data_IF_277071205054
#
_entry.id   IF_277071205054
#
_cell.length_a   1.000
_cell.length_b   1.000
_cell.length_c   1.000
_cell.angle_alpha   90.00
_cell.angle_beta   90.00
_cell.angle_gamma   90.00
#
_symmetry.space_group_name_H-M   'P 1'
#
loop_
_entity.id
_entity.type
_entity.pdbx_description
1 polymer ?
#
# COMPACT_ATOMS: atom_id res chain seq x y z
N UNK A 1 8.40 -38.91 21.40
CA UNK A 1 9.46 -38.64 23.57
C UNK A 1 9.83 -37.87 23.28
N UNK A 2 10.43 -36.54 22.27
CA UNK A 2 11.02 -35.04 22.51
C UNK A 2 9.71 -34.11 22.97
N UNK A 3 8.52 -34.66 22.44
CA UNK A 3 7.21 -33.63 22.48
C UNK A 3 6.74 -34.24 23.97
N UNK A 4 7.50 -35.05 24.97
CA UNK A 4 6.86 -34.81 26.10
C UNK A 4 7.51 -33.98 27.21
N UNK A 5 8.19 -33.12 26.98
CA UNK A 5 9.20 -32.79 27.95
C UNK A 5 8.66 -30.85 27.39
N UNK A 6 8.79 -29.81 27.99
CA UNK A 6 8.05 -28.66 27.96
C UNK A 6 9.63 -27.85 28.05
N UNK A 7 10.35 -28.31 26.71
CA UNK A 7 11.79 -27.18 26.52
C UNK A 7 11.45 -26.58 25.34
N UNK A 8 12.56 -26.02 24.95
CA UNK A 8 12.60 -25.24 23.73
C UNK A 8 12.29 -26.19 22.52
N UNK A 9 12.91 -27.71 22.26
CA UNK A 9 12.72 -28.58 21.47
C UNK A 9 11.57 -28.80 21.30
N UNK A 10 10.52 -28.94 22.28
CA UNK A 10 8.95 -29.31 22.28
C UNK A 10 8.18 -28.03 21.45
N UNK A 11 8.44 -26.85 22.23
CA UNK A 11 8.18 -25.69 21.30
C UNK A 11 8.31 -25.82 19.86
N UNK A 12 9.43 -25.70 19.43
CA UNK A 12 10.41 -26.19 18.36
C UNK A 12 9.47 -26.82 17.14
N UNK A 13 9.24 -28.37 17.77
CA UNK A 13 8.61 -29.39 16.77
C UNK A 13 7.17 -28.98 16.99
N UNK A 14 6.71 -28.62 18.15
CA UNK A 14 5.27 -28.00 18.13
C UNK A 14 5.17 -27.23 16.77
N UNK A 15 5.71 -25.81 16.63
CA UNK A 15 5.61 -24.77 15.57
C UNK A 15 5.95 -25.66 14.02
N UNK A 16 6.84 -26.75 13.94
CA UNK A 16 7.06 -27.60 12.89
C UNK A 16 5.77 -28.07 12.32
N UNK A 17 4.65 -29.22 13.52
CA UNK A 17 3.86 -29.52 12.90
C UNK A 17 2.80 -28.96 12.87
N UNK A 18 2.36 -27.76 13.79
CA UNK A 18 1.65 -26.60 13.70
C UNK A 18 1.41 -26.27 12.07
N UNK A 19 2.50 -25.59 11.24
CA UNK A 19 2.13 -24.80 10.38
C UNK A 19 2.60 -26.35 9.46
N UNK A 20 2.74 -27.50 9.05
CA UNK A 20 3.21 -28.49 8.26
C UNK A 20 1.11 -28.58 8.11
N UNK A 21 0.71 -28.92 9.43
CA UNK A 21 -0.77 -29.42 9.26
C UNK A 21 -1.69 -27.79 8.96
N UNK A 22 -1.86 -26.65 9.21
CA UNK A 22 -2.31 -25.74 8.67
C UNK A 22 -1.83 -25.57 7.15
N UNK A 23 -0.80 -25.52 6.69
CA UNK A 23 -0.83 -25.35 4.88
C UNK A 23 -1.71 -25.27 4.57
N UNK A 24 -2.17 -25.35 2.98
CA UNK A 24 -3.05 -25.54 2.26
C UNK A 24 -2.04 -25.92 0.86
N UNK A 25 -1.88 -27.44 1.53
CA UNK A 25 -1.61 -28.05 0.29
C UNK A 25 -2.15 -28.42 -0.85
N UNK A 26 -3.13 -28.16 -0.69
CA UNK A 26 -4.25 -28.28 -2.56
C UNK A 26 -5.35 -27.40 -2.08
N UNK A 27 -5.09 -26.93 -3.70
CA UNK A 27 -6.12 -25.96 -4.42
C UNK A 27 -7.84 -26.32 -4.66
N UNK A 28 -7.75 -28.14 -4.39
CA UNK A 28 -8.66 -28.45 -5.19
C UNK A 28 -10.38 -27.78 -4.99
N UNK A 29 -10.31 -27.72 -3.72
CA UNK A 29 -12.03 -26.52 -3.79
C UNK A 29 -12.18 -25.30 -4.36
N UNK A 30 -10.56 -24.42 -4.16
CA UNK A 30 -11.21 -23.22 -5.42
C UNK A 30 -11.05 -23.44 -6.57
N UNK A 31 -10.19 -24.49 -7.36
CA UNK A 31 -10.05 -24.94 -8.60
C UNK A 31 -11.53 -25.27 -9.27
N UNK A 32 -12.06 -25.99 -8.22
CA UNK A 32 -13.57 -26.74 -8.12
C UNK A 32 -14.59 -25.45 -8.25
N UNK A 33 -14.38 -24.11 -7.52
CA UNK A 33 -14.92 -23.10 -8.08
C UNK A 33 -15.09 -22.49 -9.27
N UNK A 34 -13.73 -22.56 -9.62
CA UNK A 34 -13.25 -21.33 -11.26
C UNK A 34 -13.67 -22.71 -12.53
N UNK A 35 -13.78 -24.16 -11.81
CA UNK A 35 -14.54 -24.88 -13.10
C UNK A 35 -16.03 -25.20 -13.06
N UNK A 36 -16.78 -24.29 -11.71
CA UNK A 36 -18.25 -24.25 -12.27
C UNK A 36 -18.65 -23.14 -12.66
N UNK A 37 -17.98 -22.00 -12.91
CA UNK A 37 -17.91 -20.79 -13.32
C UNK A 37 -17.76 -21.40 -14.99
N UNK A 38 -16.52 -21.71 -14.94
CA UNK A 38 -16.39 -22.04 -16.36
C UNK A 38 -17.39 -22.91 -17.55
N UNK A 39 -18.16 -23.46 -16.40
CA UNK A 39 -19.36 -24.48 -17.00
C UNK A 39 -20.63 -23.73 -17.35
N UNK A 40 -20.80 -22.52 -16.69
CA UNK A 40 -22.10 -21.41 -16.83
C UNK A 40 -21.82 -20.31 -16.94
N UNK A 41 -21.76 -19.79 -18.55
CA UNK A 41 -21.60 -18.19 -18.97
C UNK A 41 -22.14 -17.39 -17.81
N UNK A 42 -23.33 -17.58 -17.09
CA UNK A 42 -24.19 -16.74 -16.76
C UNK A 42 -23.77 -16.17 -15.29
N UNK A 43 -23.53 -17.24 -15.27
CA UNK A 43 -22.35 -16.99 -13.30
C UNK A 43 -21.39 -16.65 -13.53
N UNK A 44 -20.40 -16.97 -14.71
CA UNK A 44 -19.14 -16.49 -14.62
C UNK A 44 -19.52 -14.63 -14.53
N UNK A 45 -20.36 -14.38 -16.04
CA UNK A 45 -20.38 -13.04 -16.11
C UNK A 45 -21.15 -11.99 -14.60
N UNK A 46 -21.66 -12.81 -13.89
CA UNK A 46 -22.72 -12.30 -13.01
C UNK A 46 -21.43 -11.77 -11.53
N UNK A 47 -20.80 -13.05 -11.72
CA UNK A 47 -19.52 -13.17 -10.85
C UNK A 47 -18.41 -12.14 -11.31
N UNK A 48 -17.63 -11.63 -12.54
CA UNK A 48 -17.06 -10.77 -13.02
C UNK A 48 -17.48 -9.62 -12.55
N UNK A 49 -18.93 -9.51 -12.77
CA UNK A 49 -19.63 -8.08 -12.36
C UNK A 49 -19.58 -7.79 -10.79
N UNK A 50 -19.92 -8.24 -10.11
CA UNK A 50 -20.11 -8.63 -8.57
C UNK A 50 -18.24 -8.32 -8.16
N UNK A 51 -17.84 -8.52 -9.07
CA UNK A 51 -15.94 -8.53 -8.39
C UNK A 51 -16.16 -6.76 -8.87
N UNK A 52 -16.41 -6.39 -10.51
CA UNK A 52 -16.26 -4.98 -10.66
C UNK A 52 -16.80 -4.15 -9.73
N UNK A 53 -18.14 -4.03 -9.71
CA UNK A 53 -18.55 -3.57 -8.36
C UNK A 53 -18.11 -3.31 -7.29
N UNK A 54 -17.27 -4.20 -6.41
CA UNK A 54 -16.81 -4.40 -4.96
C UNK A 54 -15.37 -3.62 -5.28
N UNK A 55 -15.30 -3.55 -6.70
CA UNK A 55 -13.52 -2.77 -7.09
C UNK A 55 -13.68 -1.35 -6.87
N UNK A 56 -15.18 -1.11 -7.61
CA UNK A 56 -15.30 0.28 -7.42
C UNK A 56 -15.68 0.80 -6.73
N UNK A 57 -16.06 0.03 -5.64
CA UNK A 57 -16.82 0.38 -4.51
C UNK A 57 -15.77 0.61 -3.57
N UNK A 58 -14.72 -0.05 -3.17
CA UNK A 58 -13.54 -0.05 -2.36
C UNK A 58 -12.39 0.93 -2.38
N UNK A 59 -12.10 1.15 -4.12
CA UNK A 59 -11.50 1.80 -4.47
C UNK A 59 -11.20 3.00 -5.62
N UNK A 60 -10.96 3.75 -5.25
CA UNK A 60 -11.25 4.99 -6.29
C UNK A 60 -10.49 5.05 -7.89
N UNK A 61 -10.91 5.04 -8.67
CA UNK A 61 -9.50 5.14 -9.87
C UNK A 61 -8.97 4.47 -10.07
N UNK A 62 -7.33 4.46 -10.75
CA UNK A 62 -6.77 3.31 -10.92
C UNK A 62 -7.58 2.35 -11.90
N UNK A 63 -8.20 2.55 -13.12
CA UNK A 63 -9.18 1.54 -13.83
C UNK A 63 -8.12 0.59 -14.55
N UNK A 64 -6.58 1.09 -15.10
CA UNK A 64 -5.77 -0.06 -15.62
C UNK A 64 -5.10 -0.74 -14.76
N UNK A 65 -5.48 -0.70 -13.61
CA UNK A 65 -4.85 -1.72 -12.31
C UNK A 65 -6.36 -2.48 -12.28
N UNK A 66 -7.22 -2.00 -11.83
CA UNK A 66 -8.39 -2.91 -12.44
C UNK A 66 -8.81 -3.76 -13.21
N UNK A 67 -8.60 -2.98 -14.26
CA UNK A 67 -8.87 -3.68 -15.89
C UNK A 67 -8.05 -5.09 -15.64
N UNK A 68 -6.81 -4.95 -15.43
CA UNK A 68 -5.68 -5.93 -15.00
C UNK A 68 -6.08 -6.94 -14.57
N UNK A 69 -6.52 -6.68 -12.95
CA UNK A 69 -6.84 -7.27 -12.20
C UNK A 69 -7.94 -8.33 -12.81
N UNK A 70 -9.14 -7.79 -13.24
CA UNK A 70 -9.87 -8.60 -13.47
C UNK A 70 -9.40 -8.80 -15.01
N UNK A 71 -8.78 -9.20 -16.00
CA UNK A 71 -8.18 -10.00 -16.77
C UNK A 71 -7.79 -11.32 -16.06
N UNK A 72 -7.03 -10.92 -14.81
CA UNK A 72 -6.39 -12.83 -14.39
C UNK A 72 -7.83 -13.36 -13.73
N UNK A 73 -8.78 -12.78 -13.59
CA UNK A 73 -9.80 -13.45 -12.90
C UNK A 73 -10.42 -14.12 -14.31
N UNK A 74 -10.57 -13.62 -15.08
CA UNK A 74 -10.81 -14.42 -16.44
C UNK A 74 -9.95 -15.59 -17.11
N UNK A 75 -8.62 -15.26 -16.76
CA UNK A 75 -7.19 -16.34 -17.21
C UNK A 75 -8.39 -17.52 -16.06
N UNK A 76 -8.56 -17.17 -14.69
CA UNK A 76 -8.74 -18.45 -13.69
C UNK A 76 -10.66 -18.83 -13.98
N UNK A 77 -11.03 -18.42 -14.70
CA UNK A 77 -12.66 -18.37 -14.77
C UNK A 77 -12.67 -19.58 -16.50
N UNK A 78 -10.93 -19.55 -17.08
CA UNK A 78 -11.34 -19.73 -18.58
C UNK A 78 -10.18 -21.36 -18.01
N UNK A 79 -9.51 -21.00 -17.16
CA UNK A 79 -8.26 -22.21 -17.01
C UNK A 79 -7.89 -22.46 -15.29
N UNK A 80 -9.40 -22.93 -14.90
CA UNK A 80 -9.11 -22.89 -13.66
C UNK A 80 -7.79 -23.17 -12.56
N UNK A 81 -6.92 -24.38 -13.54
CA UNK A 81 -5.72 -25.16 -12.95
C UNK A 81 -4.19 -24.28 -13.17
N UNK A 82 -5.01 -23.12 -13.93
CA UNK A 82 -3.93 -21.65 -13.98
C UNK A 82 -3.24 -21.28 -12.70
N UNK A 83 -1.99 -21.33 -13.06
CA UNK A 83 -0.99 -20.73 -11.79
C UNK A 83 -1.50 -18.82 -11.34
N UNK A 84 -0.86 -18.52 -10.36
CA UNK A 84 -0.95 -17.19 -10.29
C UNK A 84 0.02 -16.34 -10.68
N UNK A 85 0.24 -15.38 -10.45
CA UNK A 85 0.53 -13.97 -11.40
C UNK A 85 1.53 -13.14 -10.31
N UNK A 86 2.76 -12.54 -10.75
CA UNK A 86 3.35 -11.24 -10.08
C UNK A 86 2.68 -10.40 -10.67
N UNK A 87 2.58 -9.18 -9.61
CA UNK A 87 2.27 -8.11 -9.72
C UNK A 87 2.73 -6.75 -9.32
N UNK A 88 3.20 -5.55 -10.13
CA UNK A 88 4.43 -4.63 -9.48
C UNK A 88 3.65 -3.13 -9.13
N UNK A 89 2.90 -2.91 -8.24
CA UNK A 89 2.12 -1.69 -8.31
C UNK A 89 3.29 -0.70 -7.96
N UNK A 90 3.43 0.17 -9.23
CA UNK A 90 4.41 1.15 -9.08
C UNK A 90 3.96 2.38 -9.02
N UNK A 91 4.09 3.72 -8.28
CA UNK A 91 4.05 4.60 -7.90
C UNK A 91 4.22 5.51 -7.04
N UNK A 92 4.07 6.60 -6.95
CA UNK A 92 4.41 7.83 -5.65
C UNK A 92 3.68 7.00 -4.27
N UNK A 93 3.95 7.63 -2.92
CA UNK A 93 3.97 6.98 -1.83
C UNK A 93 2.42 7.97 -2.09
N UNK A 94 1.87 7.15 -1.13
CA UNK A 94 0.36 7.57 -0.81
C UNK A 94 -0.54 7.42 -1.50
N UNK A 95 -0.90 7.23 -2.66
CA UNK A 95 -1.68 6.73 -3.84
C UNK A 95 -2.79 5.80 -4.18
N UNK A 96 -2.56 5.09 -2.35
CA UNK A 96 -3.52 3.67 -2.16
C UNK A 96 -2.94 2.45 -2.42
N UNK A 97 -1.24 2.24 -3.07
CA UNK A 97 -1.30 0.80 -3.51
C UNK A 97 -1.90 -0.05 -2.75
N UNK A 98 -1.54 -0.08 -1.48
CA UNK A 98 -1.67 -1.37 -0.20
C UNK A 98 -3.50 -1.10 -0.54
N UNK A 99 -4.17 -0.48 -0.48
CA UNK A 99 -5.71 -0.25 -0.61
C UNK A 99 -6.12 -1.31 -1.70
N UNK A 100 -5.78 -0.62 -2.58
CA UNK A 100 -5.62 -1.63 -3.84
C UNK A 100 -5.59 -3.62 -3.86
N UNK A 101 -4.84 -3.11 -3.61
CA UNK A 101 -4.62 -4.92 -2.97
C UNK A 101 -5.71 -5.06 -2.07
N UNK A 102 -5.38 -4.70 -1.08
CA UNK A 102 -6.97 -5.41 -0.41
C UNK A 102 -7.92 -5.39 -0.78
N UNK A 103 -8.40 -4.40 -1.54
CA UNK A 103 -9.41 -4.13 -2.29
C UNK A 103 -9.86 -5.79 -3.50
N UNK A 104 -8.85 -5.82 -3.75
CA UNK A 104 -9.13 -7.17 -5.00
C UNK A 104 -8.99 -7.91 -4.13
N UNK A 105 -8.53 -8.39 -2.41
CA UNK A 105 -8.52 -9.39 -1.99
C UNK A 105 -10.45 -9.91 -1.51
N UNK A 106 -10.75 -8.31 -1.32
CA UNK A 106 -12.24 -8.87 -0.65
C UNK A 106 -12.73 -8.53 -1.84
N UNK A 107 -12.69 -8.12 -2.94
CA UNK A 107 -13.71 -8.34 -4.56
C UNK A 107 -13.33 -9.72 -4.48
N UNK A 108 -12.61 -10.25 -4.37
CA UNK A 108 -12.36 -11.89 -5.07
C UNK A 108 -12.69 -13.00 -3.61
N UNK A 109 -13.01 -12.53 -2.25
CA UNK A 109 -13.20 -13.48 -1.07
C UNK A 109 -12.16 -14.15 -1.06
N UNK A 110 -10.87 -13.77 -1.45
CA UNK A 110 -9.96 -14.55 -0.70
C UNK A 110 -9.15 -13.88 0.08
N UNK A 111 -8.09 -14.57 0.73
CA UNK A 111 -6.95 -14.05 1.53
C UNK A 111 -6.12 -13.09 1.59
N UNK A 112 -5.71 -12.12 2.57
CA UNK A 112 -4.65 -11.57 2.14
C UNK A 112 -3.38 -11.15 3.15
N UNK A 113 -2.53 -11.63 3.09
CA UNK A 113 -1.12 -11.18 4.00
C UNK A 113 -0.05 -10.30 3.44
N UNK A 114 0.31 -9.21 4.76
CA UNK A 114 1.21 -8.22 4.13
C UNK A 114 2.50 -8.49 4.27
N UNK A 115 3.61 -8.70 4.47
CA UNK A 115 5.01 -8.35 4.38
C UNK A 115 5.64 -7.39 3.91
N UNK A 116 6.16 -6.93 4.69
CA UNK A 116 7.36 -5.34 4.60
C UNK A 116 8.60 -5.67 4.62
N UNK A 117 9.07 -5.12 3.55
CA UNK A 117 10.13 -5.40 3.17
C UNK A 117 11.41 -4.42 3.25
N UNK A 118 10.67 -3.38 3.97
CA UNK A 118 11.78 -2.09 3.97
C UNK A 118 12.32 -2.03 5.20
N UNK A 119 13.74 -1.85 5.42
CA UNK A 119 14.27 -1.98 6.87
C UNK A 119 15.36 -3.27 6.70
N UNK A 120 14.36 -4.47 5.78
CA UNK A 120 14.91 -5.95 5.99
C UNK A 120 16.03 -5.88 5.08
N UNK A 121 17.01 -6.69 5.87
CA UNK A 121 17.87 -6.81 4.70
C UNK A 121 18.87 -8.69 4.60
N UNK A 122 17.61 -9.47 5.73
CA UNK A 122 18.44 -10.40 5.51
C UNK A 122 17.29 -11.79 4.80
N UNK A 123 17.57 -12.52 4.22
CA UNK A 123 16.34 -13.12 3.68
C UNK A 123 15.75 -14.32 4.60
N UNK A 124 16.35 -14.76 6.21
CA UNK A 124 15.67 -15.45 6.86
C UNK A 124 14.41 -15.10 7.32
N UNK A 125 14.51 -13.55 7.06
CA UNK A 125 12.62 -13.21 7.31
C UNK A 125 12.01 -13.83 6.52
N UNK A 126 12.11 -14.17 5.41
CA UNK A 126 11.43 -15.03 4.40
C UNK A 126 11.22 -16.41 4.02
N UNK A 127 12.35 -17.03 4.14
CA UNK A 127 12.49 -18.32 3.97
C UNK A 127 12.70 -19.03 5.41
N UNK A 128 12.84 -18.67 6.45
CA UNK A 128 13.23 -18.86 7.88
C UNK A 128 14.83 -19.07 8.33
N UNK A 129 14.95 -19.56 9.70
CA UNK A 129 16.43 -20.31 9.92
C UNK A 129 16.66 -21.12 10.28
N UNK A 130 17.85 -22.00 9.68
CA UNK A 130 18.15 -23.36 10.21
C UNK A 130 17.42 -23.70 11.23
N UNK A 131 16.88 -25.02 10.91
CA UNK A 131 16.10 -25.64 12.32
C UNK A 131 17.49 -25.98 13.61
N UNK A 132 18.56 -26.23 12.85
CA UNK A 132 19.71 -26.76 14.20
C UNK A 132 19.70 -25.77 14.55
N UNK A 133 19.71 -24.21 14.19
CA UNK A 133 19.82 -23.38 15.41
C UNK A 133 18.65 -23.06 16.72
N UNK A 134 19.09 -22.73 18.30
CA UNK A 134 17.95 -22.07 19.01
C UNK A 134 17.65 -21.38 18.69
N UNK A 135 16.17 -21.40 18.88
CA UNK A 135 15.19 -20.11 18.36
C UNK A 135 14.90 -19.91 17.39
N UNK A 136 15.45 -21.34 16.26
CA UNK A 136 14.66 -21.37 14.78
C UNK A 136 13.25 -21.04 15.10
N UNK A 137 12.77 -19.96 13.75
CA UNK A 137 11.47 -20.03 13.21
C UNK A 137 11.17 -20.24 11.50
N UNK A 138 10.26 -20.34 11.55
CA UNK A 138 9.93 -20.44 9.79
C UNK A 138 9.65 -19.02 9.12
N UNK A 139 9.95 -18.87 7.98
CA UNK A 139 9.75 -17.83 7.53
C UNK A 139 8.51 -16.95 7.24
N UNK A 140 8.58 -16.27 6.86
CA UNK A 140 7.45 -14.96 7.19
C UNK A 140 5.97 -15.74 6.20
N UNK A 141 6.72 -16.43 4.61
CA UNK A 141 5.71 -16.71 3.47
C UNK A 141 5.19 -18.03 4.54
N UNK A 142 6.10 -18.61 4.79
CA UNK A 142 5.07 -20.28 5.32
C UNK A 142 4.26 -20.05 6.46
N UNK A 143 4.39 -18.95 7.32
CA UNK A 143 4.13 -18.58 8.33
C UNK A 143 2.77 -17.69 7.98
N UNK A 144 2.53 -16.40 7.01
CA UNK A 144 1.41 -16.69 6.34
C UNK A 144 0.54 -17.26 5.58
N UNK A 145 1.28 -18.34 4.55
CA UNK A 145 0.43 -19.29 3.64
C UNK A 145 -0.33 -20.62 5.01
N UNK A 146 0.34 -20.54 6.20
CA UNK A 146 -0.22 -21.45 6.68
C UNK A 146 -1.57 -20.58 8.37
N UNK A 147 -1.28 -19.33 8.18
CA UNK A 147 -2.20 -18.63 8.48
C UNK A 147 -3.81 -18.40 8.16
N UNK A 148 -3.23 -18.04 6.94
CA UNK A 148 -4.44 -18.21 5.74
C UNK A 148 -5.27 -18.94 5.17
N UNK A 149 -4.36 -19.85 5.02
CA UNK A 149 -5.38 -22.02 5.17
C UNK A 149 -5.78 -21.67 3.85
N UNK A 150 -5.66 -20.90 2.85
CA UNK A 150 -5.97 -21.26 1.55
C UNK A 150 -4.75 -21.02 0.49
N UNK A 151 -4.92 -22.03 -0.71
CA UNK A 151 -3.26 -21.77 -1.48
C UNK A 151 -3.96 -21.02 -2.46
N UNK A 152 -4.95 -19.88 -3.20
CA UNK A 152 -5.05 -18.79 -3.57
C UNK A 152 -5.43 -18.03 -2.63
N UNK A 153 -4.70 -17.04 -2.43
CA UNK A 153 -4.37 -15.80 -1.86
C UNK A 153 -3.50 -14.54 -2.01
N UNK A 154 -3.30 -13.93 -2.07
CA UNK A 154 -3.00 -12.54 -1.97
C UNK A 154 -1.46 -12.47 -0.58
N UNK A 155 -0.68 -12.67 -1.67
CA UNK A 155 0.75 -12.63 -0.87
C UNK A 155 1.46 -10.56 -1.43
N UNK A 156 1.18 -9.97 0.10
CA UNK A 156 1.86 -8.79 -0.62
C UNK A 156 2.61 -8.04 0.06
N UNK A 157 3.78 -8.05 -0.47
CA UNK A 157 5.45 -7.70 -0.53
C UNK A 157 5.34 -5.94 -0.67
N UNK A 158 5.27 -5.28 0.45
CA UNK A 158 5.28 -3.87 0.51
C UNK A 158 6.98 -3.29 0.75
N UNK A 159 7.14 -2.17 0.12
CA UNK A 159 8.50 -1.42 0.04
C UNK A 159 9.31 -1.91 -0.69
N UNK A 160 9.25 -2.80 -2.14
CA UNK A 160 10.28 -3.62 -2.68
C UNK A 160 11.61 -2.84 -2.92
N UNK A 161 11.39 -1.94 -3.15
CA UNK A 161 12.40 -0.61 -3.99
C UNK A 161 13.48 -0.66 -2.74
N UNK A 162 13.49 -0.72 -1.33
CA UNK A 162 13.89 0.38 -0.18
C UNK A 162 14.71 -1.40 -0.12
N UNK A 163 14.03 -2.49 -0.20
CA UNK A 163 14.69 -3.68 0.23
C UNK A 163 15.59 -4.09 -0.84
N UNK A 164 15.76 -3.91 -2.28
CA UNK A 164 16.91 -3.67 -3.23
C UNK A 164 17.62 -2.90 -3.37
N UNK A 165 17.70 -1.60 -2.67
CA UNK A 165 18.43 -0.72 -3.23
C UNK A 165 20.08 -0.39 -2.85
N UNK A 166 20.88 -1.60 -2.06
CA UNK A 166 22.26 -1.92 -1.57
C UNK A 166 23.28 -2.06 -3.48
N UNK A 167 23.57 -1.11 -3.61
CA UNK A 167 24.77 -1.28 -4.17
C UNK A 167 25.72 -2.16 -4.13
N UNK A 168 25.94 -3.15 -4.86
CA UNK A 168 27.03 -4.09 -5.46
C UNK A 168 27.16 -5.27 -4.46
N UNK A 169 25.59 -5.64 -3.62
CA UNK A 169 25.87 -7.24 -3.01
C UNK A 169 24.61 -7.69 -3.05
N UNK A 170 24.81 -9.13 -3.75
CA UNK A 170 23.80 -9.84 -3.73
C UNK A 170 23.10 -9.73 -3.10
N UNK A 171 22.06 -9.30 -2.86
CA UNK A 171 20.68 -9.09 -1.69
C UNK A 171 20.10 -10.61 -1.66
N UNK A 172 19.91 -11.37 -0.77
CA UNK A 172 19.50 -12.67 -0.57
C UNK A 172 17.62 -12.14 -0.84
N UNK A 173 17.19 -11.53 0.05
CA UNK A 173 15.59 -11.15 -0.39
C UNK A 173 15.59 -10.95 -1.77
N UNK A 174 16.35 -9.99 -2.65
CA UNK A 174 16.00 -10.25 -3.94
C UNK A 174 16.22 -11.70 -4.73
N UNK A 175 17.36 -12.53 -4.35
CA UNK A 175 17.21 -13.68 -5.02
C UNK A 175 16.36 -14.86 -4.31
N UNK A 176 15.44 -14.76 -3.09
CA UNK A 176 14.31 -15.31 -2.77
C UNK A 176 13.32 -15.33 -3.43
N UNK A 177 13.21 -13.68 -4.13
CA UNK A 177 11.91 -13.27 -4.67
C UNK A 177 11.81 -13.91 -6.10
N UNK A 178 13.30 -13.58 -6.32
CA UNK A 178 13.00 -13.95 -8.12
C UNK A 178 13.02 -15.56 -7.63
N UNK A 179 13.40 -16.54 -7.28
CA UNK A 179 12.94 -17.39 -7.23
C UNK A 179 11.19 -17.88 -6.90
N UNK A 180 10.36 -17.19 -5.99
CA UNK A 180 9.30 -17.15 -5.82
C UNK A 180 8.24 -16.59 -7.18
N UNK A 181 8.94 -16.00 -7.95
CA UNK A 181 8.11 -15.15 -9.07
C UNK A 181 8.29 -15.96 -10.27
N UNK A 182 9.45 -17.10 -10.05
CA UNK A 182 9.53 -18.13 -11.47
C UNK A 182 8.93 -19.09 -11.70
N UNK A 183 7.31 -18.87 -12.57
CA UNK A 183 7.11 -20.24 -12.25
C UNK A 183 6.92 -21.76 -12.43
N UNK A 184 8.19 -21.98 -12.92
CA UNK A 184 8.95 -23.14 -12.93
C UNK A 184 9.37 -23.36 -11.49
N UNK A 185 9.87 -22.57 -10.71
CA UNK A 185 10.53 -23.24 -9.38
C UNK A 185 9.36 -22.96 -8.22
N UNK A 186 8.17 -21.91 -8.15
CA UNK A 186 7.28 -21.30 -6.95
C UNK A 186 6.48 -22.53 -6.82
N UNK A 187 6.57 -24.28 -7.25
CA UNK A 187 5.82 -25.04 -6.78
C UNK A 187 6.59 -25.51 -6.06
N UNK A 188 7.79 -25.24 -5.82
CA UNK A 188 9.09 -25.85 -4.62
C UNK A 188 9.66 -25.44 -3.68
N UNK A 189 8.98 -24.10 -3.35
CA UNK A 189 9.45 -23.06 -2.45
C UNK A 189 10.07 -24.42 -1.28
N UNK A 190 11.32 -24.05 -0.48
CA UNK A 190 11.79 -24.81 0.59
C UNK A 190 12.19 -23.16 1.17
N UNK A 191 11.59 -23.57 2.62
CA UNK A 191 11.84 -22.57 3.67
C UNK A 191 13.04 -23.34 4.37
N UNK A 192 14.44 -22.91 5.06
CA UNK A 192 15.20 -23.35 5.94
C UNK A 192 14.90 -24.23 7.14
N UNK A 193 13.60 -23.41 7.61
CA UNK A 193 13.47 -24.50 8.94
C UNK A 193 12.44 -26.03 9.03
N UNK A 194 11.51 -25.57 7.64
CA UNK A 194 11.18 -26.88 7.13
C UNK A 194 12.70 -27.86 6.24
N UNK A 195 13.21 -27.89 6.71
CA UNK A 195 14.27 -28.85 5.63
C UNK A 195 13.59 -29.88 4.67
N UNK A 196 14.00 -29.94 3.42
CA UNK A 196 13.37 -30.81 2.65
C UNK A 196 11.80 -31.05 2.34
N UNK A 197 11.74 -30.03 2.75
CA UNK A 197 9.99 -30.05 2.71
C UNK A 197 9.54 -28.90 1.68
N UNK A 198 9.05 -29.06 0.34
CA UNK A 198 8.51 -28.14 -0.74
C UNK A 198 7.02 -27.69 -0.64
N UNK A 199 7.10 -26.86 -0.77
CA UNK A 199 5.67 -25.85 -0.37
C UNK A 199 5.11 -25.45 -1.77
N UNK A 200 3.93 -25.99 -1.95
CA UNK A 200 3.52 -24.89 -3.66
C UNK A 200 2.77 -23.73 -3.25
N UNK A 201 3.76 -23.15 -3.82
CA UNK A 201 3.13 -21.92 -4.28
C UNK A 201 2.66 -21.16 -5.09
N UNK A 202 2.68 -22.30 -6.29
CA UNK A 202 2.02 -21.59 -7.85
C UNK A 202 0.99 -20.83 -7.97
N UNK A 203 -0.53 -21.34 -6.95
CA UNK A 203 -1.24 -20.49 -6.93
C UNK A 203 -1.32 -18.63 -6.70
N UNK A 204 -1.06 -19.06 -5.67
CA UNK A 204 -0.61 -17.71 -5.00
C UNK A 204 -0.01 -16.39 -5.79
N UNK A 205 -1.00 -15.29 -5.97
CA UNK A 205 -0.61 -13.86 -6.09
C UNK A 205 -0.11 -13.00 -5.23
N UNK A 206 0.89 -12.77 -6.10
CA UNK A 206 1.94 -12.16 -5.22
C UNK A 206 2.05 -10.76 -5.85
N UNK A 207 1.96 -9.84 -5.17
CA UNK A 207 1.33 -8.63 -5.80
C UNK A 207 2.84 -7.42 -4.33
N UNK A 208 3.58 -6.53 -5.56
CA UNK A 208 5.01 -6.08 -5.03
C UNK A 208 4.44 -4.41 -5.02
N UNK A 209 4.51 -3.72 -4.15
CA UNK A 209 4.67 -2.44 -4.09
C UNK A 209 6.03 -1.65 -4.21
N UNK A 210 6.35 -0.28 -4.57
CA UNK A 210 7.57 0.18 -4.92
C UNK A 210 7.28 1.56 -5.03
N UNK A 211 8.30 2.61 -5.16
CA UNK A 211 8.22 4.23 -5.45
C UNK A 211 8.73 4.59 -6.86
N UNK A 212 9.98 3.66 -7.05
CA UNK A 212 10.64 3.82 -8.05
C UNK A 212 11.41 2.59 -8.47
N UNK A 213 10.78 2.19 -9.84
CA UNK A 213 11.30 0.52 -10.73
C UNK A 213 12.69 0.60 -10.71
N UNK A 214 13.54 1.95 -10.91
CA UNK A 214 14.85 1.68 -11.12
C UNK A 214 16.05 1.04 -9.71
N UNK A 215 15.30 1.49 -8.56
CA UNK A 215 15.50 0.70 -7.53
C UNK A 215 15.41 -1.04 -7.61
N UNK A 216 15.22 -1.11 -8.37
CA UNK A 216 14.34 -2.87 -7.99
C UNK A 216 15.02 -3.67 -9.22
N UNK A 217 15.89 -4.87 -8.47
CA UNK A 217 16.61 -5.93 -9.80
C UNK A 217 15.85 -6.12 -11.11
N UNK A 218 16.82 -6.22 -11.91
CA UNK A 218 16.11 -6.01 -13.26
C UNK A 218 15.71 -7.43 -13.69
N UNK A 219 15.95 -8.19 -13.25
CA UNK A 219 15.63 -9.79 -13.50
C UNK A 219 14.41 -10.29 -12.35
N UNK A 220 13.79 -9.20 -11.44
CA UNK A 220 13.22 -9.79 -10.78
C UNK A 220 12.22 -9.02 -11.07
N UNK A 221 11.85 -7.96 -12.19
CA UNK A 221 11.09 -6.24 -12.56
C UNK A 221 10.82 -7.33 -14.00
N UNK A 222 11.43 -8.26 -15.04
CA UNK A 222 11.28 -9.10 -15.92
C UNK A 222 9.99 -10.32 -15.81
N UNK A 223 10.39 -10.45 -14.37
CA UNK A 223 9.17 -11.42 -13.86
C UNK A 223 7.74 -10.97 -13.15
N UNK A 224 8.06 -9.55 -13.41
CA UNK A 224 6.44 -8.99 -12.68
C UNK A 224 5.75 -7.86 -13.96
N UNK A 225 4.70 -8.10 -13.78
CA UNK A 225 4.22 -7.46 -14.41
C UNK A 225 3.80 -6.15 -13.92
N UNK A 226 4.40 -5.05 -14.60
CA UNK A 226 4.44 -3.93 -13.94
C UNK A 226 2.90 -2.91 -13.99
N UNK A 227 2.20 -2.38 -12.85
CA UNK A 227 0.76 -1.71 -13.22
C UNK A 227 0.92 -0.29 -12.29
N UNK A 228 1.09 0.79 -13.50
CA UNK A 228 1.49 1.87 -12.93
C UNK A 228 0.30 2.68 -12.44
N UNK A 229 0.32 3.29 -11.18
CA UNK A 229 -0.27 3.66 -9.68
C UNK A 229 -0.29 5.29 -9.67
N UNK A 230 -1.16 6.08 -10.70
CA UNK A 230 -0.40 7.49 -11.43
C UNK A 230 -1.18 8.39 -9.89
N UNK A 231 -0.29 9.68 -10.03
CA UNK A 231 -1.02 10.31 -9.03
C UNK A 231 -2.22 10.90 -8.90
N UNK A 232 -3.00 11.25 -8.19
CA UNK A 232 -4.35 11.99 -8.35
C UNK A 232 -4.47 13.47 -8.71
N UNK A 233 -4.87 13.73 -9.36
CA UNK A 233 -5.31 15.22 -9.52
C UNK A 233 -6.36 15.53 -8.11
N UNK A 234 -6.13 17.30 -8.34
CA UNK A 234 -6.79 17.70 -7.15
C UNK A 234 -8.66 17.46 -6.96
N UNK A 235 -8.84 17.00 -7.79
CA UNK A 235 -10.35 16.73 -8.45
C UNK A 235 -10.48 15.34 -8.12
N UNK A 236 -9.95 14.26 -8.07
CA UNK A 236 -10.10 13.14 -7.16
C UNK A 236 -9.47 13.29 -5.93
N UNK A 237 -8.52 13.87 -5.40
CA UNK A 237 -8.26 13.81 -3.82
C UNK A 237 -9.53 14.34 -3.29
N UNK A 238 -10.15 15.25 -4.06
CA UNK A 238 -11.61 15.96 -3.27
C UNK A 238 -12.30 14.59 -3.40
N UNK A 239 -12.65 14.18 -4.39
CA UNK A 239 -14.04 13.09 -4.39
C UNK A 239 -13.33 12.00 -3.49
N UNK A 240 -12.28 10.95 -3.04
CA UNK A 240 -11.74 10.36 -2.31
C UNK A 240 -11.93 10.98 -0.67
N UNK A 241 -11.91 12.39 -0.55
CA UNK A 241 -11.95 12.67 1.03
C UNK A 241 -13.99 12.28 1.00
N UNK A 242 -14.70 13.35 0.03
CA UNK A 242 -16.06 12.99 0.16
C UNK A 242 -16.09 11.87 0.58
N UNK A 243 -16.37 10.78 -0.29
CA UNK A 243 -16.91 9.83 -0.56
C UNK A 243 -16.33 8.59 0.11
N UNK A 244 -14.77 8.49 0.73
CA UNK A 244 -14.36 7.44 1.54
C UNK A 244 -13.79 7.61 2.73
N UNK A 245 -13.04 9.01 2.72
CA UNK A 245 -12.29 9.38 3.59
C UNK A 245 -13.01 10.21 4.94
N UNK A 246 -13.75 10.93 4.54
CA UNK A 246 -14.28 11.75 5.75
C UNK A 246 -15.31 10.46 6.33
N UNK A 247 -16.17 10.04 5.70
CA UNK A 247 -17.29 9.14 6.72
C UNK A 247 -16.48 7.84 7.62
N UNK A 248 -15.22 7.88 6.67
CA UNK A 248 -14.56 6.91 7.57
C UNK A 248 -14.10 7.33 9.02
N UNK A 249 -13.26 8.48 8.52
CA UNK A 249 -13.58 9.46 9.86
C UNK A 249 -13.84 9.66 10.71
N UNK A 250 -15.67 10.40 10.26
CA UNK A 250 -16.45 10.88 11.42
C UNK A 250 -16.87 9.86 11.87
N UNK A 251 -16.93 7.98 11.41
CA UNK A 251 -16.80 6.93 12.34
C UNK A 251 -16.23 6.47 13.08
N UNK A 252 -14.72 6.70 12.48
CA UNK A 252 -13.93 6.46 14.06
C UNK A 252 -14.06 7.22 15.00
N UNK A 253 -14.08 8.50 15.01
CA UNK A 253 -14.00 9.66 15.75
C UNK A 253 -14.99 9.61 16.82
N UNK A 254 -16.65 9.29 16.24
CA UNK A 254 -17.55 9.23 16.76
C UNK A 254 -18.93 10.35 16.59
N UNK A 255 -18.25 11.03 15.46
CA UNK A 255 -19.34 12.33 14.35
C UNK A 255 -20.14 11.90 14.08
N UNK A 256 -20.94 10.62 14.08
CA UNK A 256 -22.37 10.31 13.49
C UNK A 256 -23.24 11.07 13.42
N UNK A 257 -23.89 11.80 14.97
CA UNK A 257 -25.00 13.08 14.91
C UNK A 257 -24.72 14.23 14.93
N UNK A 258 -23.06 14.19 14.25
CA UNK A 258 -22.60 15.75 13.54
C UNK A 258 -22.81 15.94 12.49
N UNK A 259 -22.87 16.77 11.83
CA UNK A 259 -23.12 17.03 10.94
C UNK A 259 -21.74 18.41 10.64
N UNK A 260 -20.96 17.33 9.74
CA UNK A 260 -19.56 18.70 9.80
C UNK A 260 -19.94 18.64 7.87
N UNK A 261 -20.11 19.72 7.79
CA UNK A 261 -19.94 19.68 6.42
C UNK A 261 -18.73 20.71 6.00
N UNK A 262 -17.64 20.01 5.06
CA UNK A 262 -16.64 20.46 4.36
C UNK A 262 -16.90 20.70 2.57
N UNK A 263 -16.79 21.95 2.34
CA UNK A 263 -16.95 22.49 0.87
C UNK A 263 -15.99 21.87 0.34
N UNK A 264 -16.52 21.91 -0.93
CA UNK A 264 -15.33 21.61 -1.95
C UNK A 264 -14.06 22.54 -1.75
N UNK A 265 -14.23 23.99 -1.50
CA UNK A 265 -13.30 24.98 -1.71
C UNK A 265 -12.59 25.04 -0.32
N UNK A 266 -13.02 24.32 0.30
CA UNK A 266 -12.40 23.77 2.19
C UNK A 266 -11.04 22.56 1.47
N UNK A 267 -11.53 21.78 1.35
CA UNK A 267 -10.75 20.78 0.44
C UNK A 267 -9.94 20.95 -0.24
N UNK A 268 -10.18 22.07 -1.33
CA UNK A 268 -8.98 22.55 -2.06
C UNK A 268 -7.78 23.53 -1.55
N UNK A 269 -8.49 24.10 -0.57
CA UNK A 269 -7.44 25.02 0.24
C UNK A 269 -7.10 24.73 1.36
N UNK A 270 -6.99 23.38 2.02
CA UNK A 270 -6.31 22.15 2.57
C UNK A 270 -5.03 21.49 1.76
N UNK A 271 -5.73 21.25 0.55
CA UNK A 271 -4.65 20.70 -0.63
C UNK A 271 -3.69 21.22 -1.01
N UNK A 272 -3.82 22.38 -1.21
CA UNK A 272 -3.16 23.63 -1.82
C UNK A 272 -1.93 23.72 -1.26
N UNK A 273 -2.35 24.29 0.69
CA UNK A 273 -1.95 25.25 2.13
C UNK A 273 -0.76 24.44 2.37
N UNK A 274 -1.30 23.11 3.02
CA UNK A 274 -1.14 21.81 3.93
C UNK A 274 -0.66 20.69 3.49
N UNK A 275 -0.69 20.70 2.15
CA UNK A 275 -0.22 19.01 1.81
C UNK A 275 0.15 19.32 0.04
N UNK A 276 1.47 18.99 0.18
CA UNK A 276 2.16 18.87 -1.06
C UNK A 276 2.88 17.54 -1.24
N UNK A 277 1.51 16.42 -2.04
CA UNK A 277 2.14 15.34 -1.77
C UNK A 277 0.88 14.60 -3.28
N UNK A 278 1.89 13.70 -3.93
CA UNK A 278 0.81 13.04 -5.12
C UNK A 278 -0.58 12.17 -4.69
N UNK A 279 -0.26 11.53 -3.43
CA UNK A 279 -1.29 10.43 -2.79
C UNK A 279 -2.54 11.56 -1.92
N UNK A 280 -3.02 11.16 -0.77
CA UNK A 280 -4.01 11.60 -0.11
C UNK A 280 -3.85 11.18 1.28
N UNK A 281 -2.35 11.56 1.75
CA UNK A 281 -2.10 10.31 3.04
C UNK A 281 -1.98 11.35 3.95
N UNK A 282 -1.60 12.30 3.61
CA UNK A 282 -1.21 13.44 4.06
C UNK A 282 -2.31 14.56 4.79
N UNK A 283 -3.28 14.92 3.49
CA UNK A 283 -4.31 15.19 3.42
C UNK A 283 -5.52 14.47 4.76
N UNK A 284 -5.96 13.33 4.39
CA UNK A 284 -6.18 12.59 5.27
C UNK A 284 -5.98 12.94 6.79
N UNK A 285 -4.79 12.45 7.29
CA UNK A 285 -3.96 13.22 8.40
C UNK A 285 -4.45 14.43 8.81
N UNK A 286 -4.16 15.46 7.71
CA UNK A 286 -4.91 17.49 8.39
C UNK A 286 -6.28 16.59 8.50
N UNK A 287 -7.08 16.21 7.55
CA UNK A 287 -8.79 16.20 8.20
C UNK A 287 -8.68 15.50 9.69
N UNK A 288 -8.32 14.31 9.84
CA UNK A 288 -8.18 14.01 11.14
C UNK A 288 -7.56 14.77 12.14
N UNK A 289 -6.56 15.39 11.91
CA UNK A 289 -6.34 16.43 12.44
C UNK A 289 -7.11 17.24 13.33
N UNK A 290 -8.10 18.02 11.98
CA UNK A 290 -9.03 18.74 12.20
C UNK A 290 -10.08 18.41 13.12
N UNK A 291 -10.67 17.36 12.70
CA UNK A 291 -12.06 16.39 13.32
C UNK A 291 -11.33 15.97 15.03
N UNK A 292 -10.54 15.60 15.06
CA UNK A 292 -9.75 15.33 16.83
C UNK A 292 -10.04 16.47 17.37
N UNK A 293 -9.84 17.79 16.73
CA UNK A 293 -9.34 18.96 17.53
C UNK A 293 -10.92 19.40 17.73
N UNK A 294 -11.87 19.07 17.32
CA UNK A 294 -13.50 19.21 16.76
C UNK A 294 -14.05 18.72 18.28
N UNK A 295 -13.43 17.23 17.96
CA UNK A 295 -14.40 16.20 18.93
C UNK A 295 -13.77 16.53 20.75
N UNK A 296 -12.63 17.47 20.69
CA UNK A 296 -11.80 17.76 21.99
C UNK A 296 -12.65 18.88 22.12
N UNK A 297 -13.18 19.78 21.23
CA UNK A 297 -13.79 21.04 21.75
C UNK A 297 -15.51 20.54 22.14
N UNK A 298 -15.90 19.43 21.62
CA UNK A 298 -17.02 18.97 21.62
C UNK A 298 -17.61 18.13 22.93
N UNK A 299 -16.60 17.62 23.28
CA UNK A 299 -16.38 16.98 24.96
C UNK A 299 -16.23 17.95 25.85
N UNK A 300 -15.27 18.94 25.53
CA UNK A 300 -15.16 20.40 26.45
C UNK A 300 -16.25 21.01 26.60
N UNK A 301 -17.27 21.80 25.71
CA UNK A 301 -18.22 22.03 25.03
C UNK A 301 -17.50 23.63 25.33
N UNK A 302 -16.24 23.42 24.20
CA UNK A 302 -15.76 25.14 23.93
C UNK A 302 -15.64 25.67 22.31
N UNK A 303 -15.31 26.49 22.18
CA UNK A 303 -15.21 26.88 20.90
C UNK A 303 -16.67 26.89 20.49
N UNK A 304 -16.72 25.68 18.44
CA UNK A 304 -17.51 26.14 18.20
C UNK A 304 -18.99 25.36 18.51
N UNK A 305 -18.80 24.32 19.88
CA UNK A 305 -19.33 23.63 20.33
C UNK A 305 -20.17 23.86 21.57
N UNK A 306 -19.66 25.20 21.99
CA UNK A 306 -20.13 26.21 23.34
C UNK A 306 -22.06 26.27 23.50
N UNK A 307 -22.55 26.19 22.51
CA UNK A 307 -24.21 26.26 22.14
C UNK A 307 -24.75 24.94 21.08
N UNK A 308 -24.43 24.04 21.85
CA UNK A 308 -24.86 22.76 21.08
C UNK A 308 -25.19 22.52 19.75
N UNK A 309 -24.50 22.89 19.33
CA UNK A 309 -24.53 22.89 17.35
C UNK A 309 -24.62 21.42 16.91
N UNK A 310 -25.62 20.93 16.32
CA UNK A 310 -26.11 20.16 15.67
C UNK A 310 -25.22 19.80 14.30
N UNK A 311 -25.18 20.95 13.71
CA UNK A 311 -24.19 21.37 12.07
C UNK A 311 -23.19 22.14 12.05
N UNK A 312 -21.80 21.86 11.70
CA UNK A 312 -20.77 22.52 11.80
C UNK A 312 -20.23 22.88 10.47
N UNK A 313 -19.62 23.95 9.75
CA UNK A 313 -19.86 24.37 8.45
C UNK A 313 -17.74 24.40 8.54
N UNK A 314 -17.08 24.12 8.23
CA UNK A 314 -15.43 24.45 7.83
C UNK A 314 -15.38 25.58 7.09
N UNK A 315 -14.66 26.19 7.53
CA UNK A 315 -14.37 28.13 7.08
C UNK A 315 -12.76 27.67 7.62
N UNK A 316 -12.08 28.79 6.15
CA UNK A 316 -10.75 28.76 6.50
C UNK A 316 -9.91 29.02 7.49
N UNK A 317 -10.59 30.15 8.24
CA UNK A 317 -10.71 30.92 9.63
C UNK A 317 -10.29 29.68 10.52
N UNK A 318 -11.14 28.56 10.59
CA UNK A 318 -11.28 27.68 11.37
C UNK A 318 -9.85 26.88 11.11
N UNK A 319 -9.65 25.99 10.32
CA UNK A 319 -9.02 25.39 9.49
C UNK A 319 -7.22 26.46 10.12
N UNK A 320 -7.39 27.41 9.77
CA UNK A 320 -5.70 28.05 10.01
C UNK A 320 -6.02 28.70 11.86
N UNK A 321 -7.02 28.77 12.41
CA UNK A 321 -6.81 28.23 13.65
C UNK A 321 -6.38 26.81 14.54
N UNK A 322 -6.81 26.12 13.38
CA UNK A 322 -6.16 24.32 14.07
C UNK A 322 -5.09 24.10 13.43
N UNK A 323 -4.73 24.26 12.31
CA UNK A 323 -3.37 23.85 11.27
C UNK A 323 -2.88 24.37 11.37
N UNK A 324 -2.62 26.16 11.90
CA UNK A 324 -1.90 26.71 12.20
C UNK A 324 -0.93 27.28 11.09
N UNK A 325 0.25 27.08 10.50
CA UNK A 325 1.06 26.99 9.71
C UNK A 325 1.15 26.41 8.31
N UNK A 326 0.57 27.14 7.56
CA UNK A 326 0.87 26.27 6.57
C UNK A 326 2.36 26.06 5.72
N UNK A 327 1.61 25.53 4.54
CA UNK A 327 3.38 24.52 3.65
C UNK A 327 3.35 25.43 3.22
N UNK A 328 2.76 26.06 2.32
CA UNK A 328 3.14 27.43 1.09
C UNK A 328 3.43 28.68 2.08
N UNK A 329 3.90 29.14 2.84
CA UNK A 329 4.46 30.68 2.92
C UNK A 329 4.66 30.89 1.42
N UNK A 330 3.53 31.51 0.59
CA UNK A 330 3.49 32.19 -0.54
C UNK A 330 5.29 32.60 -0.49
N UNK A 331 5.86 32.90 -0.68
CA UNK A 331 6.98 33.94 -0.70
C UNK A 331 6.56 34.62 -1.55
N UNK A 332 6.45 35.99 -1.63
CA UNK A 332 6.35 37.02 -2.36
C UNK A 332 6.82 37.20 -3.43
N UNK A 333 6.37 36.64 -5.11
CA UNK A 333 7.01 36.55 -6.02
C UNK A 333 7.89 37.85 -6.53
N UNK A 334 8.76 38.19 -6.66
CA UNK A 334 9.46 39.60 -6.83
C UNK A 334 8.46 39.87 -7.99
N UNK A 335 7.89 40.85 -8.41
CA UNK A 335 7.00 41.64 -8.84
C UNK A 335 8.25 42.66 -10.23
N UNK A 336 9.23 43.02 -9.59
CA UNK A 336 10.02 43.90 -10.04
C UNK A 336 11.08 43.53 -10.87
N UNK A 337 11.65 43.90 -12.07
CA UNK A 337 13.24 43.03 -12.20
C UNK A 337 13.75 43.83 -11.07
N UNK A 338 14.96 42.93 -10.54
CA UNK A 338 16.05 43.28 -9.79
C UNK A 338 17.45 42.63 -10.35
N UNK A 339 18.53 43.34 -10.37
CA UNK A 339 19.90 43.08 -10.57
C UNK A 339 19.97 41.30 -9.22
N UNK A 340 20.11 40.14 -10.01
CA UNK A 340 20.85 39.17 -8.95
C UNK A 340 19.39 38.48 -8.20
N UNK A 341 18.19 38.63 -9.00
CA UNK A 341 16.68 37.89 -8.24
C UNK A 341 16.24 37.28 -9.37
N UNK A 342 15.95 36.29 -9.66
CA UNK A 342 15.36 35.10 -10.54
C UNK A 342 13.89 34.59 -10.22
N UNK A 343 12.75 34.72 -10.73
CA UNK A 343 12.16 33.26 -10.17
C UNK A 343 12.03 32.76 -11.11
N UNK A 344 12.68 31.07 -10.61
CA UNK A 344 12.59 30.24 -11.14
C UNK A 344 11.28 29.35 -10.68
N UNK A 345 10.84 28.11 -11.98
CA UNK A 345 9.69 27.32 -11.72
C UNK A 345 10.35 26.40 -11.31
N UNK A 346 9.42 25.18 -10.27
CA UNK A 346 9.60 23.93 -9.99
C UNK A 346 8.48 23.18 -10.21
N UNK A 347 9.05 22.18 -10.97
CA UNK A 347 7.51 20.92 -10.87
C UNK A 347 8.30 19.89 -9.46
N UNK A 348 6.42 19.62 -9.02
CA UNK A 348 6.71 18.41 -7.95
C UNK A 348 6.48 16.90 -8.75
N UNK A 349 7.15 15.93 -8.21
CA UNK A 349 6.39 14.47 -8.53
C UNK A 349 5.00 14.10 -8.50
N UNK A 350 4.53 14.61 -7.38
CA UNK A 350 2.82 15.11 -7.30
C UNK A 350 2.23 15.63 -8.13
N UNK A 351 2.75 16.47 -8.98
CA UNK A 351 1.48 16.92 -10.46
C UNK A 351 1.50 18.61 -10.11
N UNK A 352 2.34 19.02 -8.92
CA UNK A 352 2.14 20.21 -8.32
C UNK A 352 3.44 21.24 -8.85
N UNK A 353 3.26 22.69 -8.94
CA UNK A 353 4.08 23.46 -8.99
C UNK A 353 4.34 24.20 -8.73
N UNK A 354 5.42 25.28 -8.45
CA UNK A 354 5.20 26.53 -8.48
C UNK A 354 6.50 27.53 -8.69
N UNK A 355 6.37 28.78 -8.05
CA UNK A 355 7.82 30.07 -8.10
C UNK A 355 8.83 30.05 -7.05
N UNK A 356 10.17 29.81 -7.16
CA UNK A 356 10.94 29.56 -6.33
C UNK A 356 11.92 31.39 -6.68
N UNK A 357 11.91 31.88 -5.77
CA UNK A 357 12.71 33.26 -6.09
C UNK A 357 13.85 32.76 -5.92
N UNK A 358 15.17 33.10 -6.65
CA UNK A 358 16.40 32.79 -6.37
C UNK A 358 17.15 33.87 -6.43
N UNK A 359 18.09 33.94 -5.18
CA UNK A 359 18.93 34.50 -4.84
C UNK A 359 20.07 34.94 -5.42
N UNK A 360 21.06 35.72 -5.53
CA UNK A 360 22.09 35.55 -6.01
C UNK A 360 22.70 36.67 -5.31
N UNK A 361 23.79 36.79 -4.29
CA UNK A 361 24.75 37.17 -3.59
C UNK A 361 25.94 37.50 -4.16
N UNK A 362 26.45 38.85 -4.28
CA UNK A 362 28.32 38.50 -4.30
C UNK A 362 28.94 38.55 -2.90
N UNK A 363 30.05 36.98 -3.12
CA UNK A 363 30.54 37.20 -1.75
C UNK A 363 32.05 37.35 -2.06
N UNK A 364 32.04 39.11 -1.20
CA UNK A 364 33.10 39.77 -1.03
C UNK A 364 34.26 39.32 -0.90
N UNK A 365 34.37 37.63 0.12
CA UNK A 365 35.31 37.06 0.25
C UNK A 365 36.11 36.48 -0.81
N UNK A 366 35.50 36.42 -2.38
CA UNK A 366 36.51 36.05 -3.59
C UNK A 366 36.59 36.54 -4.37
N UNK A 367 36.91 38.63 -3.65
CA UNK A 367 37.68 39.34 -4.67
C UNK A 367 39.17 38.97 -4.51
N UNK A 368 40.09 38.42 -3.75
CA UNK A 368 41.29 38.22 -3.14
C UNK A 368 41.76 36.94 -4.16
N UNK A 369 41.63 37.14 -5.77
CA UNK A 369 42.31 36.40 -6.37
C UNK A 369 43.52 36.40 -6.48
N UNK A 370 44.64 35.04 -6.05
CA UNK A 370 45.51 34.83 -6.49
C UNK A 370 45.01 33.21 -6.52
#
# INVERSE_FOLDING_TARGET
EEMKSFNNEYFKQLTFVKHILNYPWSSAGEDMFFSNLKQNDIKALDYIKNVEDKLENSSYGHDEAKKSLLQIIGKWISNPNSQGTSFGLVGPPGVGKTLLAKSVSEALDIPFAQITLGGQNDGEILHGHGYTYSGSQPGMIIKKMAEMGKSRCILYFDELDKACSKHGQVNEITSILIHLTDPNMNNSFQDRFFQGVDFPLDKVIMMFSYNDSSLVDSILLDRIKEINVSPYTISDKIEIIKNFTLPELKKSIGFDEIDIKITKNIIEYIIENYTMEAGVRNIKRKIEEILLTLNLDKICKKGLFAKNRKSIVLTEKIIKDILKLPISDITDIHLKPEIGIINGLYATTGGSGGIIPIQVFINASSATGE
#
